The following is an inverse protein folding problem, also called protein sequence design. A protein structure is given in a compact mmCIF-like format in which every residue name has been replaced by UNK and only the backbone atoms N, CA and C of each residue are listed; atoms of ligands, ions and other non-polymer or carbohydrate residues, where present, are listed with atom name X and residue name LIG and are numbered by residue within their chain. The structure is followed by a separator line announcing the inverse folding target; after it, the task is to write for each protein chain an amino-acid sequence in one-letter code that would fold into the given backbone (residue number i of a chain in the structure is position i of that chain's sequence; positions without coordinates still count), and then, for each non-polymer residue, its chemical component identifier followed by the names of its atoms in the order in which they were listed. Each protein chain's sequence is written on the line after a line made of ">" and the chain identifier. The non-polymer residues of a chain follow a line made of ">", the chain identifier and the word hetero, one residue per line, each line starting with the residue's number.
data_IF_231190319472
#
_entry.id   IF_231190319472
#
_cell.length_a   1.000
_cell.length_b   1.000
_cell.length_c   1.000
_cell.angle_alpha   90.00
_cell.angle_beta   90.00
_cell.angle_gamma   90.00
#
_symmetry.space_group_name_H-M   'P 1'
#
loop_
_entity.id
_entity.type
_entity.pdbx_description
1 polymer ?
#
# COMPACT_ATOMS: atom_id res chain seq x y z
N UNK A 1 -3.96 -14.17 6.39
CA UNK A 1 -2.48 -13.64 6.77
C UNK A 1 -1.18 -15.41 6.31
N UNK A 2 -0.31 -15.03 5.60
CA UNK A 2 0.51 -16.32 5.31
C UNK A 2 1.22 -16.47 6.58
N UNK A 3 1.63 -18.24 7.43
CA UNK A 3 1.77 -18.27 8.57
C UNK A 3 3.40 -17.75 8.71
N UNK A 4 4.14 -18.16 7.89
CA UNK A 4 5.56 -18.23 7.81
C UNK A 4 5.91 -17.08 7.33
N UNK A 5 5.13 -16.26 6.17
CA UNK A 5 6.09 -15.26 5.33
C UNK A 5 5.30 -13.91 6.19
N UNK A 6 4.19 -13.59 6.75
CA UNK A 6 3.65 -12.34 7.08
C UNK A 6 3.31 -12.47 8.38
N UNK A 7 3.11 -13.41 9.63
CA UNK A 7 2.76 -13.42 10.39
C UNK A 7 4.31 -12.66 11.29
N UNK A 8 5.08 -12.87 10.85
CA UNK A 8 6.59 -12.39 11.57
C UNK A 8 6.83 -10.76 11.40
N UNK A 9 6.46 -10.43 10.07
CA UNK A 9 6.68 -9.16 9.86
C UNK A 9 5.53 -8.20 10.70
N UNK A 10 4.40 -8.54 10.45
CA UNK A 10 3.08 -8.41 11.70
C UNK A 10 3.46 -8.48 12.70
N UNK A 11 4.04 -9.22 13.31
CA UNK A 11 4.36 -9.14 14.82
C UNK A 11 5.30 -7.77 14.75
N UNK A 12 6.35 -8.05 14.48
CA UNK A 12 7.29 -6.92 14.45
C UNK A 12 6.80 -5.44 14.02
N UNK A 13 5.62 -5.46 13.29
CA UNK A 13 5.43 -3.88 12.96
C UNK A 13 4.21 -3.51 14.30
N UNK A 14 4.08 -4.53 15.02
CA UNK A 14 2.81 -4.37 16.11
C UNK A 14 3.77 -3.93 17.17
N UNK A 15 4.84 -4.27 17.54
CA UNK A 15 5.98 -4.53 18.46
C UNK A 15 6.64 -3.28 18.36
N UNK A 16 6.77 -2.53 17.18
CA UNK A 16 7.65 -1.26 16.76
C UNK A 16 6.77 0.09 17.02
N UNK A 17 5.52 -0.43 17.15
CA UNK A 17 4.06 0.50 17.10
C UNK A 17 3.75 1.18 18.62
N UNK A 18 3.85 -0.35 19.10
CA UNK A 18 3.49 -0.30 20.69
C UNK A 18 2.35 -0.29 20.86
N UNK A 19 1.55 -1.37 19.81
CA UNK A 19 0.30 -1.62 19.78
C UNK A 19 -0.21 -2.77 19.91
N UNK A 20 -1.03 -3.61 20.50
CA UNK A 20 -1.47 -4.86 20.31
C UNK A 20 -2.18 -5.26 19.02
N UNK A 21 -1.38 -6.73 18.40
CA UNK A 21 -1.69 -7.15 17.28
C UNK A 21 -2.88 -7.61 17.42
N UNK A 22 -3.95 -7.98 17.99
CA UNK A 22 -5.28 -8.53 18.20
C UNK A 22 -5.86 -7.11 18.47
N UNK A 23 -5.76 -5.65 18.56
CA UNK A 23 -6.59 -4.90 18.19
C UNK A 23 -6.42 -3.82 16.71
N UNK A 24 -5.93 -4.96 15.75
CA UNK A 24 -5.58 -4.16 14.78
C UNK A 24 -6.58 -4.89 13.21
N UNK A 25 -7.32 -4.21 12.39
CA UNK A 25 -7.67 -4.33 11.94
C UNK A 25 -6.79 -5.38 10.44
N UNK A 26 -6.89 -6.12 9.76
CA UNK A 26 -6.34 -6.38 8.78
C UNK A 26 -7.39 -7.47 7.53
N UNK A 27 -7.10 -7.27 6.27
CA UNK A 27 -7.87 -8.09 4.80
C UNK A 27 -8.40 -9.38 5.13
N UNK A 28 -9.53 -9.43 5.11
CA UNK A 28 -10.13 -11.34 5.26
C UNK A 28 -9.00 -11.82 3.98
N UNK A 29 -8.97 -12.96 4.18
CA UNK A 29 -9.18 -14.11 2.95
C UNK A 29 -9.85 -13.80 1.62
N UNK A 30 -9.67 -14.09 0.29
CA UNK A 30 -10.58 -13.64 -0.95
C UNK A 30 -10.05 -14.91 -1.23
N UNK A 31 -11.23 -16.56 -1.23
CA UNK A 31 -11.11 -17.37 -2.19
C UNK A 31 -9.98 -18.24 -1.10
N UNK A 32 -9.00 -18.89 -2.08
CA UNK A 32 -7.97 -19.34 -1.55
C UNK A 32 -6.60 -18.75 -1.17
N UNK A 33 -7.14 -17.36 -1.13
CA UNK A 33 -5.67 -16.19 -0.74
C UNK A 33 -6.07 -16.17 0.43
N UNK A 34 -4.31 -16.02 1.42
CA UNK A 34 -4.53 -16.07 2.87
C UNK A 34 -5.05 -14.63 3.05
N UNK A 35 -5.38 -13.30 2.32
CA UNK A 35 -5.91 -12.13 3.19
C UNK A 35 -4.48 -11.26 3.84
N UNK A 36 -4.83 -10.52 4.87
CA UNK A 36 -3.83 -10.21 5.95
C UNK A 36 -3.29 -9.30 5.94
N UNK A 37 -3.71 -8.15 4.51
CA UNK A 37 -3.04 -7.13 3.95
C UNK A 37 -3.48 -5.74 5.27
N UNK A 38 -2.62 -5.05 5.43
CA UNK A 38 -2.55 -4.11 6.99
C UNK A 38 -2.44 -2.50 5.96
N UNK A 39 -3.42 -1.65 6.81
CA UNK A 39 -3.32 -0.38 6.90
C UNK A 39 -4.55 -0.05 5.28
N UNK A 40 -3.99 1.21 5.19
CA UNK A 40 -4.99 1.90 3.81
C UNK A 40 -4.49 1.77 2.68
N UNK A 41 -3.12 1.25 2.56
CA UNK A 41 -2.28 0.67 1.31
C UNK A 41 -2.89 -0.75 1.07
N UNK A 42 -3.24 -1.17 1.69
CA UNK A 42 -3.59 -2.77 1.40
C UNK A 42 -2.31 -3.14 1.72
N UNK A 43 -1.38 -3.60 2.32
CA UNK A 43 0.50 -4.18 1.78
C UNK A 43 -0.03 -5.06 3.02
N UNK A 44 0.99 -5.99 2.27
CA UNK A 44 1.46 -7.48 2.47
C UNK A 44 2.09 -7.30 3.74
N UNK A 45 1.82 -7.85 5.09
CA UNK A 45 3.34 -7.09 6.14
C UNK A 45 4.49 -7.13 5.63
N UNK A 46 4.86 -8.61 4.42
CA UNK A 46 6.34 -8.24 4.31
C UNK A 46 6.78 -7.23 3.48
N UNK A 47 5.73 -7.10 2.50
CA UNK A 47 6.28 -5.95 1.41
C UNK A 47 5.92 -4.56 2.28
N UNK A 48 5.57 -4.09 3.65
CA UNK A 48 5.35 -2.96 4.16
C UNK A 48 6.97 -2.82 4.52
N UNK A 49 7.71 -3.93 4.60
CA UNK A 49 9.35 -4.08 5.16
C UNK A 49 9.92 -3.10 4.18
N UNK A 50 9.59 -3.48 2.95
CA UNK A 50 10.24 -2.63 1.93
C UNK A 50 10.29 -1.35 2.07
N UNK A 51 9.30 -0.69 2.74
CA UNK A 51 8.92 0.83 2.77
C UNK A 51 9.07 1.57 3.85
N UNK A 52 8.73 0.42 4.66
CA UNK A 52 8.87 1.68 6.54
C UNK A 52 9.80 1.97 6.79
N UNK A 53 11.08 1.81 6.85
CA UNK A 53 12.38 2.04 7.07
C UNK A 53 12.78 3.48 6.06
N UNK A 54 12.16 3.85 5.51
CA UNK A 54 12.14 5.06 4.08
C UNK A 54 10.96 6.26 4.63
N UNK A 55 10.14 5.91 5.04
CA UNK A 55 8.90 6.62 5.45
C UNK A 55 9.19 6.60 6.66
N UNK A 56 9.70 6.14 8.08
CA UNK A 56 10.23 6.34 8.73
C UNK A 56 11.05 7.46 9.04
N UNK A 57 12.11 7.69 8.04
CA UNK A 57 12.93 8.55 7.81
C UNK A 57 12.17 9.91 7.65
N UNK A 58 11.84 9.77 7.17
CA UNK A 58 10.54 11.36 6.64
C UNK A 58 10.18 11.35 7.29
N UNK A 59 9.45 10.73 8.55
CA UNK A 59 8.27 11.17 8.96
C UNK A 59 9.09 11.33 10.53
N UNK A 60 9.95 10.65 10.77
CA UNK A 60 10.91 11.14 12.54
C UNK A 60 10.71 10.27 13.33
N UNK A 61 9.51 9.34 13.15
CA UNK A 61 8.64 8.61 14.13
C UNK A 61 8.76 6.88 12.91
N UNK A 62 8.18 6.11 13.93
CA UNK A 62 7.67 4.78 13.23
C UNK A 62 6.61 4.98 12.63
N UNK A 63 6.80 4.66 11.53
CA UNK A 63 5.49 4.47 10.14
C UNK A 63 4.71 3.44 10.73
N UNK A 64 3.32 3.72 10.61
CA UNK A 64 1.79 3.11 11.23
C UNK A 64 1.33 3.09 9.51
N UNK A 65 1.36 1.95 9.42
CA UNK A 65 0.60 1.81 8.50
C UNK A 65 -1.09 1.62 8.09
N UNK A 66 -2.04 1.80 9.63
CA UNK A 66 -2.97 2.46 9.78
C UNK A 66 -3.38 4.04 9.75
N UNK A 67 -2.38 4.30 9.80
CA UNK A 67 -2.88 5.79 9.99
C UNK A 67 -2.43 6.40 8.49
N UNK A 68 -3.67 7.33 8.37
CA UNK A 68 -3.73 7.64 6.99
C UNK A 68 -2.95 8.66 6.59
N UNK A 69 -1.76 9.60 7.18
CA UNK A 69 -0.76 9.99 6.42
C UNK A 69 0.43 9.40 6.04
N UNK A 70 0.82 8.36 7.13
CA UNK A 70 1.95 7.52 6.93
C UNK A 70 1.90 6.59 5.66
N UNK A 71 0.43 5.73 5.97
CA UNK A 71 0.11 5.10 4.66
C UNK A 71 0.32 5.47 3.38
N UNK A 72 -0.40 6.63 3.24
CA UNK A 72 -0.53 7.53 1.93
C UNK A 72 1.17 7.95 1.33
N UNK A 73 1.78 8.03 2.14
CA UNK A 73 3.45 8.28 2.22
C UNK A 73 4.19 6.78 1.56
N UNK A 74 3.63 5.78 2.64
CA UNK A 74 3.86 4.47 2.10
C UNK A 74 3.86 4.24 0.66
N UNK A 75 2.65 4.98 0.91
CA UNK A 75 2.04 3.94 -1.20
C UNK A 75 2.80 4.79 -1.81
N UNK A 76 2.99 6.39 -2.46
CA UNK A 76 3.77 7.09 -2.93
C UNK A 76 5.57 6.44 -2.93
N UNK A 77 5.89 5.74 -2.08
CA UNK A 77 7.20 5.50 -2.11
C UNK A 77 7.68 4.69 -2.99
N UNK A 78 6.39 3.65 -2.74
CA UNK A 78 6.56 1.82 -3.20
C UNK A 78 5.89 2.39 -4.64
N UNK A 79 5.16 3.50 -5.47
CA UNK A 79 4.83 3.57 -6.07
C UNK A 79 6.33 3.85 -6.98
N UNK A 80 7.09 5.04 -6.61
CA UNK A 80 7.81 5.65 -6.90
C UNK A 80 8.75 4.60 -7.18
N UNK A 81 9.36 3.38 -6.31
CA UNK A 81 10.06 1.95 -6.48
C UNK A 81 10.23 1.26 -7.30
N UNK A 82 8.54 1.38 -7.66
CA UNK A 82 8.15 0.31 -9.11
C UNK A 82 8.21 1.21 -10.22
N UNK A 83 8.76 2.34 -10.60
CA UNK A 83 8.86 3.22 -11.71
C UNK A 83 7.50 3.58 -12.16
N UNK A 84 6.85 4.04 -11.10
CA UNK A 84 5.48 4.75 -11.38
C UNK A 84 5.50 6.22 -12.06
N UNK A 85 7.07 7.08 -11.72
CA UNK A 85 7.29 8.39 -12.75
C UNK A 85 7.39 7.91 -14.29
N UNK A 86 8.53 7.14 -14.18
CA UNK A 86 8.69 6.64 -16.06
C UNK A 86 7.63 6.13 -16.65
N UNK A 87 7.03 5.03 -15.83
CA UNK A 87 5.70 4.29 -16.79
C UNK A 87 4.48 3.94 -15.47
N UNK A 88 3.24 5.10 -14.91
CA UNK A 88 2.60 5.05 -14.47
C UNK A 88 2.03 3.95 -14.62
N UNK A 89 1.47 3.21 -15.95
CA UNK A 89 0.64 1.88 -15.63
C UNK A 89 1.88 0.51 -15.18
N UNK A 90 3.23 0.74 -15.71
CA UNK A 90 3.97 -0.90 -14.49
C UNK A 90 4.02 -0.52 -13.67
N UNK A 91 4.27 1.16 -13.27
CA UNK A 91 4.21 1.26 -11.70
C UNK A 91 3.01 0.68 -10.59
N UNK A 92 1.85 1.23 -11.53
CA UNK A 92 0.40 0.53 -10.70
C UNK A 92 0.61 -1.17 -10.45
N UNK A 93 1.22 -1.68 -11.88
CA UNK A 93 0.40 -3.13 -12.23
C UNK A 93 1.40 -3.94 -11.10
N UNK A 94 2.62 -3.28 -11.10
CA UNK A 94 4.17 -3.82 -10.07
C UNK A 94 3.49 -3.99 -8.91
N UNK A 95 2.58 -2.45 -8.57
CA UNK A 95 2.38 -2.72 -6.90
C UNK A 95 1.24 -3.44 -6.30
N UNK A 96 0.23 -3.91 -7.61
CA UNK A 96 -1.10 -4.53 -7.33
C UNK A 96 0.06 -5.95 -7.12
N UNK A 97 0.56 -6.61 -7.80
CA UNK A 97 1.31 -8.01 -7.34
C UNK A 97 2.82 -8.61 -7.62
N UNK A 98 3.41 -7.23 -7.51
CA UNK A 98 4.62 -7.31 -7.13
C UNK A 98 5.73 -7.90 -8.54
N UNK A 99 4.79 -7.60 -9.39
CA UNK A 99 5.32 -8.01 -11.02
C UNK A 99 4.07 -7.40 -11.88
N UNK A 100 4.27 -7.37 -13.04
CA UNK A 100 3.36 -6.57 -13.72
C UNK A 100 2.65 -8.11 -14.68
N UNK A 101 1.31 -8.35 -14.52
CA UNK A 101 0.66 -9.85 -15.26
C UNK A 101 -0.53 -8.98 -15.60
N UNK A 102 -1.17 -9.46 -16.36
CA UNK A 102 -2.47 -9.44 -17.29
C UNK A 102 -3.29 -8.74 -16.68
N UNK A 103 -4.09 -9.40 -15.07
CA UNK A 103 -4.54 -8.84 -14.24
C UNK A 103 -4.28 -7.70 -13.24
N UNK A 104 -2.78 -7.49 -13.17
CA UNK A 104 -2.47 -6.09 -12.59
C UNK A 104 -2.29 -5.01 -13.78
N UNK A 105 -2.73 -5.55 -14.93
CA UNK A 105 -2.47 -4.62 -16.30
C UNK A 105 -3.68 -3.69 -16.61
N UNK A 106 -5.20 -4.75 -15.89
CA UNK A 106 -6.59 -4.19 -15.71
C UNK A 106 -6.56 -3.33 -14.50
N UNK A 107 -5.92 -4.10 -13.43
CA UNK A 107 -6.06 -3.17 -12.48
C UNK A 107 -5.70 -1.61 -12.40
N UNK A 108 -4.03 -1.49 -12.65
CA UNK A 108 -3.72 -0.40 -13.41
C UNK A 108 -4.14 0.56 -14.46
N UNK A 109 -5.18 -0.16 -15.67
CA UNK A 109 -6.45 1.15 -16.08
C UNK A 109 -7.36 1.37 -15.45
N UNK A 110 -7.70 0.30 -14.65
CA UNK A 110 -8.96 0.98 -13.60
C UNK A 110 -8.33 1.80 -12.97
N UNK A 111 -7.39 1.77 -12.44
CA UNK A 111 -6.95 3.00 -11.57
C UNK A 111 -6.54 3.98 -12.55
N UNK A 112 -5.46 3.93 -13.02
CA UNK A 112 -5.71 5.47 -14.40
C UNK A 112 -6.92 5.75 -14.16
N UNK A 113 -7.75 5.68 -14.70
CA UNK A 113 -9.62 5.94 -15.18
C UNK A 113 -9.66 6.49 -14.04
N UNK A 114 -9.41 5.53 -12.97
CA UNK A 114 -9.92 6.68 -11.14
C UNK A 114 -9.47 7.99 -11.28
N UNK A 115 -8.38 8.10 -11.44
CA UNK A 115 -7.14 9.21 -11.18
C UNK A 115 -7.42 9.90 -12.00
N UNK A 116 -8.03 10.30 -13.08
CA UNK A 116 -8.53 11.09 -14.33
C UNK A 116 -9.71 11.64 -13.83
N UNK A 117 -10.76 11.12 -13.31
CA UNK A 117 -12.21 11.36 -12.89
C UNK A 117 -11.97 11.66 -11.54
N UNK A 118 -10.86 11.92 -10.79
CA UNK A 118 -10.62 12.63 -9.39
C UNK A 118 -10.09 13.78 -10.17
N UNK A 119 -9.32 13.58 -11.08
CA UNK A 119 -8.50 15.40 -11.29
C UNK A 119 -9.37 16.19 -12.03
N UNK A 120 -10.23 15.34 -13.02
CA UNK A 120 -11.35 16.47 -13.16
C UNK A 120 -12.71 17.12 -11.92
N UNK A 121 -12.87 16.40 -11.42
CA UNK A 121 -13.42 16.65 -10.28
C UNK A 121 -12.90 17.82 -9.28
N UNK A 122 -11.95 17.71 -8.98
CA UNK A 122 -10.81 18.66 -8.18
C UNK A 122 -10.86 19.81 -8.80
N UNK A 123 -10.33 19.80 -10.56
CA UNK A 123 -9.93 20.70 -11.32
C UNK A 123 -11.66 21.70 -11.48
N UNK A 124 -12.90 20.58 -11.45
CA UNK A 124 -13.96 21.63 -11.76
C UNK A 124 -14.60 22.45 -10.01
N UNK A 125 -14.09 21.83 -8.50
CA UNK A 125 -14.15 22.32 -7.74
C UNK A 125 -13.21 23.96 -7.25
N UNK A 126 -11.91 23.74 -7.92
CA UNK A 126 -11.13 25.12 -7.79
C UNK A 126 -11.33 26.15 -8.99
N UNK A 127 -12.29 25.66 -9.38
CA UNK A 127 -12.90 26.51 -10.14
C UNK A 127 -14.09 27.66 -9.92
N UNK A 128 -14.78 26.84 -8.67
CA UNK A 128 -15.18 27.66 -8.17
C UNK A 128 -14.94 28.35 -6.55
#
# INVERSE_FOLDING_TARGET
>A
MSPDRDIPSFLEITKDLGVSYNSLLVSCPMGSSWGGAIGIGQFIPSSWSLVSKEVTGFLGKPADPWAVKDGILAIAVLLQKNGVVEDPRLGICRYHSGRCTTNGEKYADDILNKADLIKGKVGDMLKN
#
